data_IF_573486228024
#
_entry.id   IF_573486228024
#
_cell.length_a   1.000
_cell.length_b   1.000
_cell.length_c   1.000
_cell.angle_alpha   90.00
_cell.angle_beta   90.00
_cell.angle_gamma   90.00
#
_symmetry.space_group_name_H-M   'P 1'
#
loop_
_entity.id
_entity.type
_entity.pdbx_description
1 polymer ?
#
# COMPACT_ATOMS: atom_id res chain seq x y z
N UNK A 1 49.57 24.44 15.70
CA UNK A 1 48.39 23.62 15.86
C UNK A 1 46.99 24.08 15.50
N UNK A 2 46.84 24.47 14.65
CA UNK A 2 45.03 24.60 14.60
C UNK A 2 43.78 23.54 15.70
N UNK A 3 43.11 23.34 16.68
CA UNK A 3 42.26 22.72 17.10
C UNK A 3 40.85 23.21 16.44
N UNK A 4 40.04 22.65 15.56
CA UNK A 4 38.53 22.89 14.53
C UNK A 4 37.76 21.93 15.43
N UNK A 5 37.04 22.69 16.33
CA UNK A 5 35.83 22.03 16.50
C UNK A 5 34.49 22.63 15.34
N UNK A 6 33.84 21.61 14.75
CA UNK A 6 32.91 21.98 14.36
C UNK A 6 31.58 21.34 15.25
N UNK A 7 31.14 22.75 15.97
CA UNK A 7 29.53 22.44 16.03
C UNK A 7 28.56 22.05 15.06
N UNK A 8 27.93 21.05 15.17
CA UNK A 8 26.49 20.62 14.34
C UNK A 8 25.10 20.56 15.18
N UNK A 9 24.65 21.83 14.10
CA UNK A 9 23.52 22.49 14.84
C UNK A 9 22.48 21.08 14.39
N UNK A 10 21.36 20.84 15.29
CA UNK A 10 20.28 19.92 14.34
C UNK A 10 19.68 21.19 14.89
N UNK A 11 18.70 21.24 14.02
CA UNK A 11 17.42 21.63 13.55
C UNK A 11 16.42 20.61 13.84
N UNK A 12 15.14 20.83 14.85
CA UNK A 12 14.36 20.28 14.86
C UNK A 12 13.23 20.87 14.16
N UNK A 13 12.42 20.47 13.53
CA UNK A 13 11.36 20.36 12.92
C UNK A 13 9.90 19.86 13.56
N UNK A 14 9.31 20.89 14.36
CA UNK A 14 8.47 20.45 15.23
C UNK A 14 7.11 20.63 14.04
N UNK A 15 6.22 19.35 13.95
CA UNK A 15 5.05 19.51 12.94
C UNK A 15 4.12 19.31 13.98
N UNK A 16 3.16 20.47 14.27
CA UNK A 16 2.19 20.49 14.74
C UNK A 16 1.14 20.20 14.52
N UNK A 17 0.18 19.18 14.48
CA UNK A 17 -1.08 18.38 13.98
C UNK A 17 -2.19 19.12 14.72
N UNK A 18 -2.48 20.17 14.45
CA UNK A 18 -4.41 20.72 14.29
C UNK A 18 -5.33 19.55 14.23
N UNK A 19 -5.86 19.30 15.25
CA UNK A 19 -6.72 18.45 15.68
C UNK A 19 -8.54 19.08 15.07
N UNK A 20 -8.68 18.14 14.17
CA UNK A 20 -10.28 18.92 13.15
C UNK A 20 -11.16 17.57 14.04
N UNK A 21 -11.74 18.42 15.32
CA UNK A 21 -12.95 17.19 15.85
C UNK A 21 -14.42 18.33 15.13
N UNK A 22 -15.43 17.55 15.07
CA UNK A 22 -16.67 17.47 14.45
C UNK A 22 -16.78 18.10 12.86
N UNK A 23 -17.51 16.44 12.14
CA UNK A 23 -18.04 16.52 10.86
C UNK A 23 -19.42 15.86 10.76
N UNK A 24 -19.99 15.28 12.06
CA UNK A 24 -21.31 15.08 11.96
C UNK A 24 -22.55 15.78 11.76
N UNK A 25 -22.74 16.03 10.82
CA UNK A 25 -23.85 16.51 10.26
C UNK A 25 -24.64 16.37 8.66
N UNK A 26 -23.87 15.35 8.16
CA UNK A 26 -24.45 15.04 7.17
C UNK A 26 -25.77 14.08 6.90
N UNK A 27 -26.17 13.56 7.71
CA UNK A 27 -27.48 12.86 8.02
C UNK A 27 -28.35 13.52 9.16
N UNK A 28 -28.44 14.93 9.17
CA UNK A 28 -29.63 15.02 9.57
C UNK A 28 -30.44 16.76 9.49
N UNK A 29 -31.22 15.94 8.64
CA UNK A 29 -32.25 16.87 8.62
C UNK A 29 -33.33 17.32 6.67
N UNK A 30 -34.49 16.81 6.94
CA UNK A 30 -35.58 16.88 5.62
C UNK A 30 -35.88 18.26 5.53
N UNK A 31 -35.83 18.95 4.67
CA UNK A 31 -37.09 20.29 4.01
C UNK A 31 -36.89 21.75 5.16
N UNK A 32 -37.06 22.51 4.28
CA UNK A 32 -37.74 23.27 3.47
C UNK A 32 -37.12 24.33 2.44
N UNK A 33 -37.68 24.47 1.47
CA UNK A 33 -37.28 25.75 -0.10
C UNK A 33 -37.56 26.78 0.32
N UNK A 34 -36.82 27.51 0.49
CA UNK A 34 -36.34 29.16 0.85
C UNK A 34 -36.79 29.86 -0.78
N UNK A 35 -37.85 30.41 -0.62
CA UNK A 35 -38.02 31.22 -2.19
C UNK A 35 -37.52 32.83 -2.45
N UNK A 36 -36.37 32.69 -2.47
CA UNK A 36 -36.14 33.90 -2.30
C UNK A 36 -34.82 34.19 -4.13
N UNK A 37 -35.78 34.77 -5.19
CA UNK A 37 -35.19 35.17 -6.33
C UNK A 37 -34.16 35.85 -6.26
N UNK A 38 -32.69 35.74 -6.54
CA UNK A 38 -31.82 37.15 -6.92
C UNK A 38 -31.12 36.88 -8.20
N UNK A 39 -31.29 37.47 -8.95
CA UNK A 39 -30.92 37.38 -10.78
C UNK A 39 -29.75 37.14 -10.95
N UNK A 40 -28.87 36.49 -11.78
CA UNK A 40 -27.74 36.17 -12.31
C UNK A 40 -27.94 37.07 -13.77
N UNK A 41 -26.90 38.11 -13.72
CA UNK A 41 -26.29 38.86 -14.84
C UNK A 41 -25.68 37.94 -15.94
N UNK A 42 -25.44 38.47 -17.49
CA UNK A 42 -25.05 37.24 -18.15
C UNK A 42 -23.61 36.78 -18.11
N UNK A 43 -24.39 35.13 -17.81
CA UNK A 43 -23.22 34.08 -18.05
C UNK A 43 -22.27 34.16 -19.32
N UNK A 44 -21.05 34.74 -19.10
CA UNK A 44 -20.39 34.49 -20.05
C UNK A 44 -19.92 32.66 -20.02
N UNK A 45 -20.54 31.98 -21.37
CA UNK A 45 -20.68 30.72 -21.34
C UNK A 45 -19.16 30.17 -21.77
N UNK A 46 -18.49 29.62 -20.42
CA UNK A 46 -16.97 29.28 -20.67
C UNK A 46 -17.29 27.54 -21.25
N UNK A 47 -16.83 27.76 -22.20
CA UNK A 47 -16.99 26.18 -23.14
C UNK A 47 -16.02 25.63 -22.09
N UNK A 48 -16.75 24.40 -21.55
CA UNK A 48 -16.08 23.28 -20.65
C UNK A 48 -14.96 22.48 -20.78
N UNK A 49 -14.44 22.89 -22.12
CA UNK A 49 -13.42 22.25 -22.58
C UNK A 49 -11.66 23.07 -22.33
N UNK A 50 -12.27 24.05 -22.45
CA UNK A 50 -11.09 25.44 -21.86
C UNK A 50 -10.86 25.93 -20.34
N UNK A 51 -11.84 25.46 -19.64
CA UNK A 51 -11.97 25.90 -18.09
C UNK A 51 -10.41 24.79 -17.47
N UNK A 52 -9.59 23.69 -18.25
CA UNK A 52 -8.80 22.85 -17.22
C UNK A 52 -7.58 23.01 -17.29
N UNK A 53 -6.63 24.23 -17.96
CA UNK A 53 -5.46 24.46 -17.91
C UNK A 53 -4.85 25.17 -16.43
N UNK A 54 -6.07 25.52 -15.62
CA UNK A 54 -5.78 26.98 -14.80
C UNK A 54 -5.88 25.89 -13.19
N UNK A 55 -5.15 27.12 -12.67
CA UNK A 55 -4.90 25.89 -10.80
C UNK A 55 -6.38 26.22 -10.28
N UNK A 56 -6.66 24.99 -9.89
CA UNK A 56 -7.92 24.78 -9.27
C UNK A 56 -7.77 25.50 -7.77
N UNK A 57 -8.46 26.38 -7.28
CA UNK A 57 -9.03 27.07 -5.87
C UNK A 57 -9.84 26.83 -5.06
N UNK A 58 -11.54 26.75 -5.57
CA UNK A 58 -12.06 26.01 -5.05
C UNK A 58 -12.82 25.22 -5.42
N UNK A 59 -13.46 24.51 -4.18
CA UNK A 59 -14.00 23.21 -4.02
C UNK A 59 -15.24 22.92 -4.97
N UNK A 60 -15.81 24.32 -5.26
CA UNK A 60 -16.99 24.13 -6.69
C UNK A 60 -16.09 24.01 -8.01
N UNK A 61 -14.53 24.47 -8.38
CA UNK A 61 -14.15 24.55 -9.71
C UNK A 61 -13.84 22.67 -9.72
N UNK A 62 -13.09 22.23 -8.53
CA UNK A 62 -12.67 20.70 -7.80
C UNK A 62 -14.17 19.78 -8.29
N UNK A 63 -15.41 20.13 -8.41
CA UNK A 63 -16.23 19.39 -8.28
C UNK A 63 -16.56 19.28 -9.59
N UNK A 64 -16.47 20.23 -10.49
CA UNK A 64 -16.75 20.39 -11.92
C UNK A 64 -15.64 19.61 -12.90
N UNK A 65 -14.30 19.78 -12.02
CA UNK A 65 -13.00 18.62 -12.06
C UNK A 65 -13.48 17.24 -12.46
N UNK A 66 -14.08 16.44 -11.19
CA UNK A 66 -14.50 15.31 -11.32
C UNK A 66 -15.70 14.97 -11.90
N UNK A 67 -17.17 16.18 -12.42
CA UNK A 67 -17.40 16.10 -13.48
C UNK A 67 -17.20 15.85 -14.49
N UNK A 68 -15.92 16.42 -15.24
CA UNK A 68 -15.23 16.48 -16.57
C UNK A 68 -14.43 14.92 -16.14
N UNK A 69 -13.89 14.70 -15.22
CA UNK A 69 -13.85 12.61 -15.21
C UNK A 69 -14.13 11.92 -15.21
N UNK A 70 -16.01 12.41 -15.51
CA UNK A 70 -16.68 10.93 -15.32
C UNK A 70 -17.57 10.71 -13.90
N UNK A 71 -17.36 11.67 -12.88
CA UNK A 71 -17.75 11.41 -11.74
C UNK A 71 -18.91 11.92 -11.19
N UNK A 72 -19.92 11.55 -10.64
CA UNK A 72 -20.83 12.61 -9.74
C UNK A 72 -20.31 13.06 -9.06
N UNK A 73 -19.74 14.40 -9.00
CA UNK A 73 -18.66 15.13 -7.78
C UNK A 73 -20.22 15.97 -6.95
N UNK A 74 -19.65 16.04 -5.50
CA UNK A 74 -20.42 17.04 -4.71
C UNK A 74 -19.24 17.66 -4.12
N UNK A 75 -19.88 18.87 -3.61
CA UNK A 75 -18.57 19.52 -2.70
C UNK A 75 -18.80 18.96 -1.60
N UNK A 76 -17.83 18.34 -0.41
CA UNK A 76 -17.57 18.03 0.74
C UNK A 76 -16.82 19.12 1.30
N UNK A 77 -16.57 20.31 1.30
CA UNK A 77 -15.78 20.70 2.51
C UNK A 77 -15.43 22.33 1.41
N UNK A 78 -14.55 23.19 2.40
CA UNK A 78 -14.47 24.50 1.18
C UNK A 78 -13.28 24.13 0.22
N UNK A 79 -12.63 23.55 0.63
CA UNK A 79 -11.20 23.45 -0.11
C UNK A 79 -11.47 21.62 -0.85
N UNK A 80 -12.52 21.11 -0.88
CA UNK A 80 -12.57 19.68 -1.38
C UNK A 80 -13.86 19.05 -2.00
N UNK A 81 -13.74 18.15 -2.85
CA UNK A 81 -14.91 17.45 -3.48
C UNK A 81 -15.04 16.14 -3.22
N UNK A 82 -15.99 15.25 -2.96
CA UNK A 82 -16.54 13.92 -3.07
C UNK A 82 -16.91 13.32 -4.27
N UNK A 83 -16.94 12.14 -4.39
CA UNK A 83 -17.50 11.10 -5.73
C UNK A 83 -17.17 9.97 -4.92
N UNK A 84 -18.11 8.90 -6.03
CA UNK A 84 -17.79 7.80 -5.72
C UNK A 84 -17.25 7.16 -7.44
N UNK A 85 -16.43 5.97 -6.83
CA UNK A 85 -15.93 5.09 -8.02
C UNK A 85 -15.99 3.54 -7.76
N UNK A 86 -16.84 3.00 -8.61
CA UNK A 86 -17.18 1.75 -8.84
C UNK A 86 -16.26 0.76 -9.47
N UNK A 87 -16.00 -0.12 -9.22
CA UNK A 87 -15.27 -1.25 -9.71
C UNK A 87 -15.42 -3.02 -8.73
N UNK A 88 -16.16 -3.11 -9.47
CA UNK A 88 -17.21 -4.48 -8.65
C UNK A 88 -16.06 -5.53 -8.13
N UNK A 89 -16.20 -6.25 -6.98
CA UNK A 89 -17.72 -5.92 -6.37
C UNK A 89 -17.63 -4.50 -5.28
N UNK A 90 -16.59 -3.70 -5.49
CA UNK A 90 -16.21 -2.53 -4.80
C UNK A 90 -16.76 -0.80 -5.18
N UNK A 91 -17.44 -0.18 -4.15
CA UNK A 91 -17.64 0.78 -4.31
C UNK A 91 -17.19 1.76 -3.90
N UNK A 92 -15.95 3.00 -4.15
CA UNK A 92 -15.01 3.06 -3.33
C UNK A 92 -15.25 4.53 -3.52
N UNK A 93 -15.38 5.23 -2.21
CA UNK A 93 -16.05 6.66 -1.60
C UNK A 93 -14.33 7.33 -2.21
N UNK A 94 -14.13 8.51 -3.24
CA UNK A 94 -13.21 9.19 -3.43
C UNK A 94 -14.01 10.61 -3.08
N UNK A 95 -12.37 10.83 -2.35
CA UNK A 95 -12.54 12.40 -1.66
C UNK A 95 -11.39 13.46 -2.67
N UNK A 96 -11.59 14.34 -3.19
CA UNK A 96 -10.40 15.32 -3.85
C UNK A 96 -10.55 16.43 -2.66
N UNK A 97 -9.46 17.02 -2.44
CA UNK A 97 -8.95 18.22 -1.90
C UNK A 97 -7.70 18.64 -2.66
N UNK A 98 -7.56 20.31 -2.53
CA UNK A 98 -6.91 21.27 -2.85
C UNK A 98 -5.87 21.71 -1.27
N UNK A 99 -4.90 21.50 -1.52
CA UNK A 99 -3.44 21.77 -0.13
C UNK A 99 -3.92 23.52 -0.42
N UNK A 100 -3.46 23.50 1.26
CA UNK A 100 -3.00 25.25 1.80
C UNK A 100 -2.50 25.74 0.82
N UNK A 101 -1.54 25.42 0.10
CA UNK A 101 -0.67 26.02 -0.85
C UNK A 101 -1.13 26.60 -2.06
N UNK A 102 -2.12 25.51 -2.67
CA UNK A 102 -3.05 25.53 -3.53
C UNK A 102 -2.20 24.71 -4.93
N UNK A 103 -0.86 23.92 -4.72
CA UNK A 103 0.04 23.43 -5.67
C UNK A 103 -0.67 22.46 -6.00
N UNK A 104 -1.29 21.46 -4.98
CA UNK A 104 -1.39 20.35 -5.25
C UNK A 104 -3.10 19.58 -4.75
N UNK A 105 -3.12 18.84 -5.57
CA UNK A 105 -4.62 18.28 -5.14
C UNK A 105 -4.74 16.98 -4.32
N UNK A 106 -4.74 16.40 -3.29
CA UNK A 106 -4.80 14.95 -2.73
C UNK A 106 -6.25 14.46 -3.38
N UNK A 107 -5.59 13.04 -3.95
CA UNK A 107 -7.13 12.21 -4.09
C UNK A 107 -6.94 10.74 -3.01
N UNK A 108 -7.87 10.48 -2.65
CA UNK A 108 -7.79 9.75 -1.72
C UNK A 108 -9.33 8.77 -1.67
N UNK A 109 -8.62 7.34 -2.37
CA UNK A 109 -9.63 6.29 -1.97
C UNK A 109 -9.77 5.76 -0.75
N UNK A 110 -11.39 5.81 0.16
CA UNK A 110 -11.73 5.30 0.97
C UNK A 110 -11.90 3.66 0.79
N UNK A 111 -11.42 2.64 1.84
CA UNK A 111 -10.79 1.32 1.54
C UNK A 111 -12.09 0.79 2.55
N UNK A 112 -11.37 0.33 3.76
CA UNK A 112 -12.00 0.21 4.39
C UNK A 112 -12.08 0.65 6.12
N UNK A 113 -13.25 0.74 6.49
CA UNK A 113 -13.34 1.36 8.34
C UNK A 113 -13.20 0.16 9.22
N UNK A 114 -12.30 1.09 10.17
CA UNK A 114 -11.44 0.18 11.10
C UNK A 114 -11.66 0.77 12.35
N UNK A 115 -12.89 -0.04 12.89
CA UNK A 115 -13.32 0.96 14.50
C UNK A 115 -12.46 0.71 15.21
N UNK A 116 -11.48 -0.42 15.70
CA UNK A 116 -10.41 -0.83 16.79
C UNK A 116 -9.02 -0.65 15.45
N UNK A 117 -8.23 0.24 15.86
CA UNK A 117 -7.31 0.11 15.45
C UNK A 117 -6.11 -1.08 15.69
N UNK A 118 -6.57 -1.76 16.50
CA UNK A 118 -5.68 -2.86 17.18
C UNK A 118 -5.63 -4.31 15.73
N UNK A 119 -6.83 -3.62 15.12
CA UNK A 119 -7.22 -4.81 13.69
C UNK A 119 -6.00 -4.72 12.70
N UNK A 120 -5.66 -3.40 12.62
CA UNK A 120 -4.48 -3.15 11.93
C UNK A 120 -2.76 -3.96 12.32
N UNK A 121 -2.62 -4.84 12.34
CA UNK A 121 -1.57 -5.46 12.51
C UNK A 121 -0.27 -4.86 12.16
N UNK A 122 0.96 -5.04 12.67
CA UNK A 122 2.49 -4.50 12.43
C UNK A 122 2.38 -5.24 10.76
N UNK A 123 2.26 -6.60 10.58
CA UNK A 123 2.04 -7.33 9.32
C UNK A 123 1.82 -6.70 8.39
N UNK A 124 0.24 -6.38 8.81
CA UNK A 124 -0.46 -5.47 7.61
C UNK A 124 0.05 -3.90 7.31
N UNK A 125 0.49 -3.33 7.85
CA UNK A 125 0.85 -2.21 7.87
C UNK A 125 2.36 -2.21 7.28
N UNK A 126 3.22 -3.26 7.53
CA UNK A 126 4.45 -3.57 6.92
C UNK A 126 4.20 -3.73 5.40
N UNK A 127 3.06 -4.91 5.10
CA UNK A 127 2.82 -4.92 3.55
C UNK A 127 2.33 -3.75 2.81
N UNK A 128 1.64 -3.16 3.72
CA UNK A 128 1.53 -1.65 3.29
C UNK A 128 2.51 -0.57 2.76
N UNK A 129 3.46 -0.84 3.67
CA UNK A 129 4.63 0.03 3.28
C UNK A 129 5.43 -0.46 1.70
N UNK A 130 5.56 -1.93 1.99
CA UNK A 130 6.07 -2.42 1.14
C UNK A 130 5.36 -2.58 -0.41
N UNK A 131 4.40 -2.90 -0.50
CA UNK A 131 3.25 -2.09 -1.85
C UNK A 131 3.45 -0.64 -2.30
N UNK A 132 3.44 0.50 -0.66
CA UNK A 132 3.45 1.56 -1.50
C UNK A 132 4.70 1.82 -2.51
N UNK A 133 5.86 1.23 -2.01
CA UNK A 133 7.01 1.58 -2.64
C UNK A 133 7.04 0.84 -4.21
N UNK A 134 6.13 -0.28 -4.51
CA UNK A 134 5.99 -0.80 -5.77
C UNK A 134 4.76 0.09 -6.75
N UNK A 135 4.00 0.42 -5.70
CA UNK A 135 2.63 1.40 -6.67
C UNK A 135 2.85 2.89 -6.61
N UNK A 136 3.58 3.44 -6.50
CA UNK A 136 4.08 4.96 -6.39
C UNK A 136 3.53 5.48 -7.91
N UNK A 137 2.73 6.37 -7.81
CA UNK A 137 3.08 7.58 -6.56
C UNK A 137 2.01 7.35 -5.44
N UNK A 138 0.98 5.58 -6.03
CA UNK A 138 -0.34 5.77 -4.87
C UNK A 138 0.06 4.84 -3.56
N UNK A 139 -0.50 5.53 -2.63
CA UNK A 139 0.22 5.12 -1.08
C UNK A 139 -0.60 4.84 -0.10
N UNK A 140 -1.38 3.39 0.43
CA UNK A 140 -1.77 2.87 1.22
C UNK A 140 -1.44 3.51 2.73
N UNK A 141 -2.39 4.01 3.56
CA UNK A 141 -2.33 4.41 4.69
C UNK A 141 -3.53 4.29 5.79
N UNK A 142 -3.65 4.54 6.93
CA UNK A 142 -4.45 4.62 8.24
C UNK A 142 -4.87 6.27 8.37
N UNK A 143 -6.19 6.00 8.02
CA UNK A 143 -6.64 7.64 8.75
C UNK A 143 -6.94 7.10 10.56
N UNK A 144 -6.52 7.53 11.23
CA UNK A 144 -6.75 7.68 12.98
C UNK A 144 -7.88 8.52 12.74
N UNK A 145 -8.15 9.90 11.98
CA UNK A 145 -9.30 10.41 11.90
C UNK A 145 -10.69 10.05 11.41
N UNK A 146 -10.22 9.38 10.24
CA UNK A 146 -11.79 8.76 9.56
C UNK A 146 -11.62 7.47 10.06
N UNK A 147 -10.69 7.01 10.41
CA UNK A 147 -11.19 5.13 11.52
C UNK A 147 -11.30 4.21 10.19
N UNK A 148 -10.25 4.15 8.92
CA UNK A 148 -10.23 3.66 8.08
C UNK A 148 -8.85 3.36 7.27
N UNK A 149 -8.37 2.81 6.27
CA UNK A 149 -7.70 2.54 5.08
C UNK A 149 -7.95 3.24 4.41
N UNK A 150 -6.98 3.69 3.70
CA UNK A 150 -7.01 4.32 2.35
C UNK A 150 -6.03 4.97 1.37
N UNK A 151 -5.62 4.85 0.24
CA UNK A 151 -5.25 4.52 -0.32
C UNK A 151 -5.27 6.34 -1.04
N UNK A 152 -3.77 7.14 -1.12
CA UNK A 152 -3.81 8.12 -1.58
C UNK A 152 -3.17 8.80 -2.56
N UNK A 153 -2.98 9.10 -3.68
CA UNK A 153 -1.94 9.90 -4.29
C UNK A 153 -1.96 11.44 -4.74
N UNK A 154 -1.38 11.97 -4.78
CA UNK A 154 -1.01 13.78 -5.16
C UNK A 154 -0.24 13.98 -5.95
N UNK A 155 -1.52 14.79 -6.66
CA UNK A 155 -1.32 15.68 -8.11
C UNK A 155 -0.95 16.87 -8.26
N UNK A 156 -0.21 17.29 -8.90
CA UNK A 156 0.21 18.40 -9.10
C UNK A 156 -1.20 19.23 -9.80
N UNK A 157 -1.88 20.65 -8.76
CA UNK A 157 -2.74 21.37 -9.29
C UNK A 157 -2.56 22.13 -10.69
N UNK A 158 -1.54 22.75 -11.03
CA UNK A 158 -1.13 23.16 -12.32
C UNK A 158 -0.95 22.17 -13.89
N UNK A 159 -2.17 22.33 -14.05
CA UNK A 159 -2.46 21.75 -15.25
C UNK A 159 -3.32 20.17 -15.22
N UNK A 160 -4.07 20.30 -13.91
CA UNK A 160 -4.63 18.91 -14.31
C UNK A 160 -6.09 19.01 -14.73
N UNK A 161 -6.07 17.94 -15.50
CA UNK A 161 -7.32 17.47 -16.11
C UNK A 161 -8.53 16.39 -15.78
N UNK A 162 -9.83 16.72 -16.16
CA UNK A 162 -10.79 15.52 -15.95
C UNK A 162 -10.01 14.38 -16.79
N UNK A 163 -9.07 13.93 -17.79
CA UNK A 163 -8.38 12.51 -18.24
C UNK A 163 -7.42 12.56 -17.49
N UNK A 164 -6.71 13.49 -16.62
CA UNK A 164 -5.56 13.14 -15.91
C UNK A 164 -6.55 12.29 -14.63
N UNK A 165 -7.28 13.31 -13.93
CA UNK A 165 -7.77 12.88 -12.90
C UNK A 165 -8.74 11.62 -12.77
N UNK A 166 -9.17 11.55 -13.89
CA UNK A 166 -10.34 10.20 -14.30
C UNK A 166 -9.03 8.84 -14.30
N UNK A 167 -8.19 9.17 -14.79
CA UNK A 167 -7.13 7.48 -15.38
C UNK A 167 -6.32 8.04 -14.33
N UNK A 168 -6.10 8.48 -13.18
CA UNK A 168 -5.49 8.38 -11.77
C UNK A 168 -6.68 7.33 -10.80
N UNK A 169 -7.37 7.93 -10.60
CA UNK A 169 -8.83 7.29 -9.92
C UNK A 169 -9.29 5.83 -10.37
N UNK A 170 -9.19 5.98 -11.39
CA UNK A 170 -9.63 4.46 -11.99
C UNK A 170 -7.97 3.64 -11.75
N UNK A 171 -6.63 4.39 -11.79
CA UNK A 171 -5.51 3.01 -11.77
C UNK A 171 -5.54 3.36 -10.04
N UNK A 172 -5.67 3.96 -9.43
CA UNK A 172 -6.05 3.73 -7.74
C UNK A 172 -7.23 2.36 -7.37
N UNK A 173 -8.14 2.80 -8.39
CA UNK A 173 -9.08 1.56 -8.06
C UNK A 173 -8.60 0.24 -8.36
N UNK A 174 -7.68 0.39 -9.16
CA UNK A 174 -7.16 -1.30 -9.91
C UNK A 174 -6.11 -1.68 -8.67
N UNK A 175 -5.28 -0.55 -8.84
CA UNK A 175 -4.66 -0.91 -7.23
C UNK A 175 -5.39 -1.07 -6.10
N UNK A 176 -6.05 -0.39 -5.41
CA UNK A 176 -6.91 -0.89 -4.35
C UNK A 176 -7.46 -2.82 -4.82
N UNK A 177 -8.09 -3.09 -5.53
CA UNK A 177 -8.12 -4.34 -5.96
C UNK A 177 -7.54 -5.39 -6.25
N UNK A 178 -6.49 -4.84 -6.46
CA UNK A 178 -5.25 -5.96 -6.62
C UNK A 178 -4.70 -6.20 -5.70
N UNK A 179 -4.51 -5.30 -4.59
CA UNK A 179 -4.32 -5.62 -3.48
C UNK A 179 -4.85 -5.45 -2.00
N UNK A 180 -6.33 -5.81 -2.24
CA UNK A 180 -7.43 -6.44 -1.58
C UNK A 180 -6.96 -6.89 -0.75
N UNK A 181 -6.34 -8.28 -0.23
CA UNK A 181 -5.69 -8.84 0.42
C UNK A 181 -5.18 -7.90 2.31
N UNK A 182 -4.35 -7.27 1.78
CA UNK A 182 -3.66 -5.98 2.57
C UNK A 182 -4.30 -5.11 2.91
N UNK A 183 -5.64 -4.53 2.60
CA UNK A 183 -6.65 -4.11 3.49
C UNK A 183 -8.37 -4.11 3.58
N UNK A 184 -8.87 -5.03 3.17
CA UNK A 184 -10.24 -5.42 3.36
C UNK A 184 -10.05 -6.61 4.25
N UNK A 185 -10.55 -6.75 5.98
CA UNK A 185 -10.24 -7.61 6.69
C UNK A 185 -11.75 -7.82 7.20
N UNK A 186 -12.75 -7.75 6.28
CA UNK A 186 -14.04 -8.36 6.43
C UNK A 186 -13.36 -9.73 6.48
N UNK A 187 -14.43 -10.73 7.26
CA UNK A 187 -14.19 -11.93 7.75
C UNK A 187 -14.32 -12.65 6.14
N UNK A 188 -13.03 -13.02 5.65
CA UNK A 188 -13.55 -14.29 4.63
C UNK A 188 -13.88 -15.16 5.74
N UNK A 189 -15.06 -16.27 5.29
CA UNK A 189 -15.40 -17.05 6.34
C UNK A 189 -14.13 -17.75 6.18
N UNK A 190 -14.08 -18.26 7.25
CA UNK A 190 -13.47 -19.68 7.67
C UNK A 190 -13.51 -20.44 6.55
N UNK A 191 -13.00 -20.75 5.64
CA UNK A 191 -13.10 -22.02 4.60
C UNK A 191 -12.37 -22.73 5.21
N UNK A 192 -12.32 -23.22 6.09
CA UNK A 192 -12.59 -25.02 6.60
C UNK A 192 -12.79 -25.75 5.16
N UNK A 193 -12.01 -25.81 4.47
CA UNK A 193 -12.19 -26.75 3.42
C UNK A 193 -12.32 -28.07 3.91
N UNK A 194 -13.24 -28.58 4.68
CA UNK A 194 -14.31 -29.84 4.23
C UNK A 194 -13.40 -30.73 3.38
N UNK A 195 -12.85 -31.51 3.53
CA UNK A 195 -12.65 -32.77 2.35
C UNK A 195 -13.87 -33.14 1.99
N UNK A 196 -13.69 -32.95 0.52
CA UNK A 196 -14.75 -34.20 -0.69
C UNK A 196 -13.89 -34.03 -1.67
N UNK A 197 -13.92 -35.38 -1.97
CA UNK A 197 -13.14 -36.06 -2.93
C UNK A 197 -13.31 -35.49 -4.28
N UNK A 198 -12.42 -35.12 -5.14
CA UNK A 198 -12.67 -35.02 -6.33
C UNK A 198 -10.92 -34.62 -6.89
N UNK A 199 -11.00 -35.49 -7.49
CA UNK A 199 -9.57 -36.18 -8.41
C UNK A 199 -9.06 -35.04 -9.29
N UNK A 200 -7.37 -34.69 -8.77
CA UNK A 200 -6.64 -33.50 -9.37
C UNK A 200 -6.97 -33.17 -10.71
N UNK A 201 -6.53 -31.97 -11.81
CA UNK A 201 -5.80 -31.90 -12.68
C UNK A 201 -4.37 -31.18 -11.95
N UNK A 202 -3.62 -32.37 -12.47
CA UNK A 202 -2.06 -32.32 -12.09
C UNK A 202 -1.38 -30.83 -11.94
N UNK A 203 -1.44 -30.39 -10.97
CA UNK A 203 -0.62 -28.74 -10.48
C UNK A 203 1.45 -29.40 -10.90
N UNK A 204 1.55 -29.04 -11.69
CA UNK A 204 3.10 -29.00 -11.91
C UNK A 204 3.98 -28.32 -10.90
N UNK A 205 4.04 -29.47 -10.19
CA UNK A 205 5.25 -29.43 -8.84
C UNK A 205 6.84 -28.42 -9.41
N UNK A 206 7.00 -27.31 -9.25
CA UNK A 206 8.28 -26.92 -9.37
C UNK A 206 9.53 -27.44 -8.65
N UNK A 207 9.77 -28.17 -8.97
CA UNK A 207 10.82 -29.53 -8.59
C UNK A 207 12.27 -28.40 -7.82
N UNK A 208 12.19 -27.94 -6.93
CA UNK A 208 12.97 -27.03 -5.98
C UNK A 208 14.72 -27.68 -6.63
N UNK A 209 15.20 -26.63 -7.70
CA UNK A 209 16.72 -26.79 -7.73
C UNK A 209 17.36 -25.51 -7.23
N UNK A 210 19.06 -25.75 -7.59
CA UNK A 210 19.69 -24.63 -7.56
C UNK A 210 19.66 -23.50 -8.34
N UNK A 211 18.82 -23.44 -9.78
CA UNK A 211 18.61 -22.35 -10.28
C UNK A 211 17.65 -21.77 -9.96
N UNK A 212 16.39 -22.45 -9.27
CA UNK A 212 15.16 -21.67 -9.04
C UNK A 212 15.13 -20.98 -7.47
N UNK A 213 16.60 -20.81 -6.91
CA UNK A 213 16.73 -20.23 -5.70
C UNK A 213 17.48 -19.32 -5.90
N UNK A 214 18.52 -19.29 -6.74
CA UNK A 214 19.14 -18.01 -7.08
C UNK A 214 18.36 -16.93 -7.38
N UNK A 215 19.12 -15.47 -6.46
CA UNK A 215 18.52 -14.38 -5.89
C UNK A 215 18.81 -13.95 -4.47
N UNK A 216 17.90 -12.79 -3.91
CA UNK A 216 17.99 -12.36 -2.77
C UNK A 216 16.57 -12.93 -2.13
N UNK A 217 16.02 -13.58 -0.77
CA UNK A 217 15.37 -14.31 0.03
C UNK A 217 15.49 -13.37 1.55
N UNK A 218 13.98 -13.69 2.35
CA UNK A 218 13.65 -12.85 3.43
C UNK A 218 13.10 -13.44 4.11
N UNK A 219 12.49 -13.88 5.36
CA UNK A 219 11.86 -14.87 6.10
C UNK A 219 11.96 -13.88 7.59
N UNK A 220 10.62 -14.27 8.24
CA UNK A 220 11.02 -13.41 9.67
C UNK A 220 9.66 -14.34 10.34
N UNK A 221 10.43 -14.90 11.61
CA UNK A 221 10.21 -16.00 12.50
C UNK A 221 9.31 -15.31 13.77
N UNK A 222 10.10 -13.97 14.05
CA UNK A 222 8.97 -12.75 14.40
C UNK A 222 9.31 -11.13 14.85
N UNK A 223 8.89 -10.28 15.33
CA UNK A 223 9.45 -9.12 15.39
C UNK A 223 10.83 -8.94 15.44
N UNK A 224 11.32 -9.62 16.52
CA UNK A 224 12.93 -9.67 16.68
C UNK A 224 13.36 -10.84 16.17
N UNK A 225 13.25 -11.37 15.07
CA UNK A 225 13.95 -12.76 14.40
C UNK A 225 13.67 -12.71 12.81
N UNK A 226 14.75 -12.30 12.30
CA UNK A 226 14.32 -12.25 10.48
C UNK A 226 15.94 -13.28 10.44
N UNK A 227 15.69 -13.41 8.99
CA UNK A 227 16.53 -14.26 8.35
C UNK A 227 16.76 -13.27 6.44
N UNK A 228 17.90 -13.25 6.24
CA UNK A 228 17.95 -12.81 4.90
C UNK A 228 19.07 -13.66 3.70
N UNK A 229 18.72 -14.45 2.86
CA UNK A 229 19.60 -14.79 2.28
C UNK A 229 19.53 -14.87 0.79
N UNK A 230 21.04 -14.71 0.33
CA UNK A 230 21.47 -14.16 -1.03
C UNK A 230 22.14 -15.55 -1.46
N UNK A 231 21.53 -15.96 -2.23
CA UNK A 231 21.62 -17.36 -3.05
C UNK A 231 22.28 -16.90 -4.47
N UNK A 232 23.64 -17.28 -5.21
CA UNK A 232 23.94 -16.79 -6.10
C UNK A 232 24.23 -18.20 -7.00
N UNK A 233 24.27 -17.98 -8.20
CA UNK A 233 24.01 -18.93 -9.52
C UNK A 233 25.78 -19.86 -9.17
N UNK A 234 26.84 -19.29 -9.17
CA UNK A 234 28.03 -20.13 -8.18
C UNK A 234 27.79 -21.62 -7.57
N UNK A 235 27.12 -21.31 -6.81
CA UNK A 235 26.64 -22.29 -5.76
C UNK A 235 27.23 -21.29 -4.67
N UNK A 236 26.95 -19.90 -4.18
CA UNK A 236 27.12 -19.67 -2.71
C UNK A 236 26.34 -19.25 -2.29
N UNK A 237 26.29 -18.71 -0.80
CA UNK A 237 25.25 -18.41 -0.23
C UNK A 237 25.82 -17.21 0.63
N UNK A 238 25.02 -16.09 1.36
CA UNK A 238 25.06 -14.97 2.05
C UNK A 238 23.86 -15.29 3.10
N UNK A 239 24.09 -15.37 4.35
CA UNK A 239 22.70 -15.33 5.03
C UNK A 239 23.56 -14.46 6.07
N UNK A 240 22.03 -13.63 6.72
CA UNK A 240 22.13 -12.47 7.31
C UNK A 240 20.80 -13.08 8.98
N UNK A 241 21.24 -13.51 9.79
CA UNK A 241 20.35 -13.38 10.95
C UNK A 241 20.35 -12.55 11.82
N UNK A 242 19.10 -11.85 11.92
CA UNK A 242 18.73 -10.86 13.10
C UNK A 242 18.26 -11.36 13.99
N UNK A 243 18.57 -11.34 15.60
CA UNK A 243 17.80 -12.11 17.09
C UNK A 243 18.13 -11.11 17.44
N UNK A 244 17.01 -9.78 18.42
CA UNK A 244 17.04 -8.82 19.24
C UNK A 244 17.87 -8.14 19.16
N UNK A 245 17.50 -7.42 17.82
CA UNK A 245 18.94 -6.64 17.24
C UNK A 245 19.91 -7.07 17.27
N UNK A 246 20.68 -7.98 17.43
CA UNK A 246 22.09 -8.49 17.37
C UNK A 246 22.08 -9.21 15.82
N UNK A 247 22.92 -8.73 15.17
CA UNK A 247 22.94 -9.85 13.77
C UNK A 247 24.22 -10.39 13.65
N UNK A 248 24.13 -11.26 12.65
CA UNK A 248 25.21 -12.47 12.66
C UNK A 248 25.19 -12.57 11.11
N UNK A 249 26.43 -12.80 10.70
CA UNK A 249 26.24 -12.94 9.42
C UNK A 249 27.22 -14.03 8.75
N UNK A 250 26.72 -14.68 7.82
CA UNK A 250 27.70 -16.41 7.34
C UNK A 250 27.81 -16.58 6.17
N UNK A 251 28.44 -17.07 5.02
CA UNK A 251 28.67 -16.95 3.93
C UNK A 251 29.32 -18.33 4.05
N UNK A 252 29.15 -19.17 2.88
CA UNK A 252 29.83 -19.93 2.05
C UNK A 252 29.06 -20.43 0.82
N UNK A 253 28.92 -22.12 1.16
CA UNK A 253 28.54 -22.98 -0.25
C UNK A 253 27.12 -23.51 -0.03
N UNK A 254 26.29 -23.67 -0.74
CA UNK A 254 24.60 -24.13 -0.69
C UNK A 254 25.32 -25.22 -1.71
N UNK A 255 24.20 -26.23 -1.59
CA UNK A 255 23.97 -26.98 -2.26
C UNK A 255 22.27 -27.90 -2.64
N UNK A 256 21.97 -28.39 -3.37
CA UNK A 256 20.51 -28.94 -3.61
C UNK A 256 20.43 -30.34 -3.71
N UNK A 257 20.19 -31.16 -3.09
CA UNK A 257 20.18 -32.71 -3.19
C UNK A 257 19.14 -33.42 -3.21
N UNK A 258 18.12 -33.53 -3.98
CA UNK A 258 16.56 -34.23 -3.52
C UNK A 258 15.68 -33.62 -3.10
N UNK A 259 15.86 -31.96 -3.29
CA UNK A 259 14.84 -31.48 -2.41
C UNK A 259 15.62 -30.76 -0.68
N UNK A 260 16.29 -31.54 -0.58
CA UNK A 260 17.20 -30.92 0.80
C UNK A 260 18.34 -30.04 0.10
N UNK A 261 18.21 -28.93 0.94
CA UNK A 261 19.10 -27.71 0.98
C UNK A 261 20.17 -28.10 1.98
N UNK A 262 21.35 -28.00 1.82
CA UNK A 262 22.65 -27.89 2.40
C UNK A 262 23.31 -26.63 2.45
N UNK A 263 23.74 -25.96 3.51
CA UNK A 263 24.55 -24.33 3.47
C UNK A 263 25.87 -25.30 4.51
N UNK A 264 26.63 -24.74 3.67
CA UNK A 264 28.22 -25.00 4.56
C UNK A 264 29.30 -23.67 4.97
N UNK A 265 28.69 -22.87 6.05
CA UNK A 265 29.34 -21.60 6.14
C UNK A 265 31.10 -21.47 6.43
N UNK A 266 31.45 -20.89 6.04
CA UNK A 266 33.06 -20.78 6.24
C UNK A 266 33.55 -20.77 7.65
N UNK A 267 32.64 -20.01 8.76
CA UNK A 267 32.65 -19.84 9.78
C UNK A 267 32.34 -21.33 10.15
N UNK A 268 31.80 -22.52 9.72
CA UNK A 268 31.86 -23.88 10.52
C UNK A 268 30.40 -23.73 10.59
N UNK A 269 29.53 -22.72 9.99
CA UNK A 269 27.94 -23.03 9.73
C UNK A 269 27.59 -24.28 9.23
N UNK A 270 26.64 -25.05 9.64
CA UNK A 270 26.21 -26.21 8.80
C UNK A 270 24.87 -25.75 9.05
N UNK A 271 23.77 -25.48 7.88
CA UNK A 271 21.99 -25.78 8.17
C UNK A 271 21.95 -26.63 6.83
N UNK A 272 20.75 -27.55 7.02
CA UNK A 272 20.28 -28.35 6.23
C UNK A 272 19.03 -28.39 6.51
N UNK A 273 18.34 -28.88 5.56
CA UNK A 273 16.84 -29.09 5.45
C UNK A 273 16.35 -29.13 4.17
N UNK A 274 14.77 -29.40 4.60
CA UNK A 274 13.95 -29.50 3.06
C UNK A 274 13.34 -28.30 2.68
N UNK A 275 13.97 -27.59 0.71
CA UNK A 275 12.84 -26.92 0.18
C UNK A 275 12.04 -27.22 -0.29
N UNK A 276 10.60 -26.78 -0.16
CA UNK A 276 9.59 -26.88 -0.94
C UNK A 276 9.00 -25.54 -1.85
N UNK A 277 9.62 -25.34 -3.30
CA UNK A 277 9.01 -23.86 -3.70
C UNK A 277 7.45 -24.11 -3.72
N UNK A 278 7.09 -22.88 -3.52
CA UNK A 278 5.82 -22.84 -3.91
C UNK A 278 5.64 -21.69 -4.70
N UNK A 279 6.07 -20.98 -5.08
CA UNK A 279 6.27 -20.22 -6.55
C UNK A 279 7.76 -19.89 -7.41
N UNK A 280 7.53 -19.10 -8.47
CA UNK A 280 8.58 -18.57 -8.48
C UNK A 280 9.31 -17.77 -7.41
N UNK A 281 9.19 -17.23 -6.65
CA UNK A 281 9.36 -15.78 -6.05
C UNK A 281 8.99 -16.33 -4.31
N UNK A 282 8.39 -17.86 -4.07
CA UNK A 282 8.16 -18.50 -2.61
C UNK A 282 8.78 -19.46 -2.18
N UNK A 283 9.16 -19.48 -1.44
CA UNK A 283 9.94 -21.16 -1.12
C UNK A 283 9.72 -21.31 0.78
N UNK A 284 9.18 -22.62 1.18
CA UNK A 284 9.28 -23.15 2.38
C UNK A 284 10.62 -23.70 2.77
N UNK A 285 11.29 -23.14 3.85
CA UNK A 285 12.48 -24.23 4.05
C UNK A 285 12.10 -24.84 5.67
N UNK A 286 12.40 -26.00 6.32
CA UNK A 286 12.16 -26.76 7.38
C UNK A 286 13.65 -27.47 7.51
N UNK A 287 13.99 -26.74 8.46
CA UNK A 287 15.09 -27.50 9.30
C UNK A 287 14.89 -28.25 9.87
N UNK A 288 15.14 -29.37 9.83
CA UNK A 288 15.24 -31.14 10.63
C UNK A 288 14.39 -31.47 11.67
N UNK A 289 14.27 -30.48 12.52
CA UNK A 289 13.69 -30.28 13.53
C UNK A 289 12.91 -28.95 14.31
N UNK A 290 12.41 -28.06 13.47
CA UNK A 290 12.19 -27.22 13.70
C UNK A 290 10.43 -26.01 13.04
N UNK A 291 10.12 -25.35 13.09
CA UNK A 291 9.13 -24.83 12.25
C UNK A 291 9.75 -24.37 10.96
N UNK A 292 8.83 -24.80 9.88
CA UNK A 292 9.22 -24.19 8.49
C UNK A 292 9.03 -22.54 8.66
N UNK A 293 10.31 -22.45 7.97
CA UNK A 293 10.64 -20.42 7.75
C UNK A 293 9.85 -20.66 6.21
N UNK A 294 8.88 -19.53 5.58
CA UNK A 294 7.95 -19.61 4.60
C UNK A 294 9.63 -18.18 4.18
N UNK A 295 10.29 -18.70 2.74
CA UNK A 295 11.09 -17.27 2.34
C UNK A 295 10.66 -16.69 1.13
N UNK A 296 10.63 -14.99 0.63
CA UNK A 296 10.08 -14.29 0.58
C UNK A 296 10.90 -13.71 -0.96
N UNK A 297 10.99 -13.51 -1.70
CA UNK A 297 12.26 -13.38 -2.66
C UNK A 297 12.34 -11.91 -2.47
N UNK A 298 13.25 -11.17 -2.26
CA UNK A 298 13.53 -9.32 -2.37
C UNK A 298 14.09 -9.12 -3.42
#
# INVERSE_FOLDING_TARGET
>A
MFKSTISLAIVFVSVTSVAFADGDDLFSSVRTKSVFESSPGPSSATNPANLLAKRITKAAELRELLKSAGFDGKVAGSRSAAAQKDLNPWEFPVLAAISEDEDHITIMLGLQTIEDSSQLSADTLLKMMQVNQQEAPAVFGYSKIRKRTELYCVLRNNGVTGRILRDEINRMATVAKRHEAIWDHSEAPSTTQQQAPTTPPAEKTLVANATSLVGKWSAARSATEAFAIAFSADGQFNLVFVNNGKQTKSSGNFAIVSGVLTMTGTDGMKLFGTIKMTSATTFTFTPDKTKALAFTKA
#
